data_IF_752041293041
#
_entry.id   IF_752041293041
#
_cell.length_a   1.000
_cell.length_b   1.000
_cell.length_c   1.000
_cell.angle_alpha   90.00
_cell.angle_beta   90.00
_cell.angle_gamma   90.00
#
_symmetry.space_group_name_H-M   'P 1'
#
loop_
_entity.id
_entity.type
_entity.pdbx_description
1 polymer ?
#
# COMPACT_ATOMS: atom_id res chain seq x y z
N UNK A 1 -9.71 8.43 12.03
CA UNK A 1 -8.85 7.18 12.65
C UNK A 1 -9.87 6.86 14.31
N UNK A 2 -11.02 6.28 14.02
CA UNK A 2 -11.61 6.09 15.83
C UNK A 2 -10.42 5.68 16.95
N UNK A 3 -9.55 6.76 17.38
CA UNK A 3 -8.75 5.92 18.55
C UNK A 3 -9.90 5.41 19.23
N UNK A 4 -10.04 3.91 19.76
CA UNK A 4 -10.18 3.09 20.37
C UNK A 4 -9.47 3.54 21.41
N UNK A 5 -9.68 3.86 22.84
CA UNK A 5 -8.60 4.67 23.98
C UNK A 5 -8.98 2.45 24.64
N UNK A 6 -7.53 2.62 24.81
CA UNK A 6 -7.67 1.39 25.89
C UNK A 6 -7.35 -0.07 25.24
N UNK A 7 -7.02 -0.27 24.05
CA UNK A 7 -6.34 -1.28 23.78
C UNK A 7 -5.21 -1.58 23.55
N UNK A 8 -4.01 -1.91 24.35
CA UNK A 8 -3.16 -2.00 24.06
C UNK A 8 -2.80 -2.91 22.71
N UNK A 9 -2.08 -2.38 22.01
CA UNK A 9 -1.16 -3.28 20.94
C UNK A 9 -1.07 -4.87 20.68
N UNK A 10 -1.01 -5.60 22.17
CA UNK A 10 -1.03 -6.63 22.24
C UNK A 10 -2.25 -7.04 22.71
N UNK A 11 -3.62 -6.57 22.90
CA UNK A 11 -4.65 -7.10 23.50
C UNK A 11 -5.28 -7.26 21.90
N UNK A 12 -5.13 -6.18 20.99
CA UNK A 12 -5.96 -5.76 19.74
C UNK A 12 -4.96 -7.06 19.16
N UNK A 13 -3.81 -7.16 18.87
CA UNK A 13 -3.30 -8.46 18.01
C UNK A 13 -3.50 -9.73 18.18
N UNK A 14 -3.52 -10.09 19.53
CA UNK A 14 -4.30 -10.97 19.95
C UNK A 14 -5.69 -11.86 19.98
N UNK A 15 -6.87 -10.87 19.81
CA UNK A 15 -8.03 -10.46 19.77
C UNK A 15 -8.12 -10.91 18.16
N UNK A 16 -7.36 -10.18 17.41
CA UNK A 16 -7.92 -10.20 16.03
C UNK A 16 -7.40 -11.54 15.77
N UNK A 17 -6.06 -12.32 15.61
CA UNK A 17 -5.61 -13.57 16.35
C UNK A 17 -6.61 -14.80 16.00
N UNK A 18 -7.67 -14.40 17.22
CA UNK A 18 -8.86 -15.52 17.57
C UNK A 18 -9.50 -15.18 16.56
N UNK A 19 -10.16 -14.44 15.99
CA UNK A 19 -10.86 -14.32 15.10
C UNK A 19 -10.71 -14.98 13.82
N UNK A 20 -9.44 -14.78 13.09
CA UNK A 20 -8.96 -14.73 11.88
C UNK A 20 -8.53 -16.73 12.07
N UNK A 21 -8.64 -17.50 13.34
CA UNK A 21 -8.54 -18.38 13.09
C UNK A 21 -9.83 -19.09 13.03
N UNK A 22 -10.38 -18.88 13.71
CA UNK A 22 -11.92 -19.15 13.38
C UNK A 22 -12.39 -19.02 12.41
N UNK A 23 -12.59 -17.95 12.03
CA UNK A 23 -12.74 -17.91 10.20
C UNK A 23 -12.28 -18.90 9.29
N UNK A 24 -11.15 -19.31 9.77
CA UNK A 24 -10.11 -20.05 9.08
C UNK A 24 -10.48 -21.66 9.22
N UNK A 25 -10.99 -21.76 10.59
CA UNK A 25 -11.33 -22.85 10.84
C UNK A 25 -12.89 -23.12 10.42
N UNK A 26 -14.00 -22.34 10.47
CA UNK A 26 -14.76 -22.51 9.41
C UNK A 26 -15.28 -21.91 8.27
N UNK A 27 -14.07 -21.61 7.21
CA UNK A 27 -13.95 -21.59 6.24
C UNK A 27 -13.54 -23.37 5.56
N UNK A 28 -12.55 -23.97 6.52
CA UNK A 28 -11.92 -25.06 6.49
C UNK A 28 -13.26 -26.25 6.07
N UNK A 29 -13.68 -26.55 7.82
CA UNK A 29 -14.63 -26.96 7.85
C UNK A 29 -16.07 -26.89 7.25
N UNK A 30 -16.56 -26.02 6.78
CA UNK A 30 -17.92 -25.71 5.53
C UNK A 30 -17.39 -25.92 4.72
N UNK A 31 -16.52 -26.24 3.74
CA UNK A 31 -15.83 -25.90 2.47
C UNK A 31 -16.55 -25.00 1.92
N UNK A 32 -16.83 -23.72 2.31
CA UNK A 32 -17.02 -22.40 2.57
C UNK A 32 -15.68 -21.43 1.37
N UNK A 33 -16.49 -20.30 1.14
CA UNK A 33 -15.41 -19.22 0.64
C UNK A 33 -14.71 -19.47 -0.77
N UNK A 34 -14.76 -18.43 -1.31
CA UNK A 34 -13.62 -18.34 -2.69
C UNK A 34 -12.01 -18.88 -2.20
N UNK A 35 -11.54 -18.91 -3.11
CA UNK A 35 -9.68 -18.72 -2.59
C UNK A 35 -9.50 -17.57 -2.97
N UNK A 36 -9.86 -16.36 -3.15
CA UNK A 36 -9.75 -14.81 -2.73
C UNK A 36 -9.71 -15.02 -1.25
N UNK A 37 -11.01 -15.09 -0.56
CA UNK A 37 -11.26 -15.19 0.71
C UNK A 37 -10.03 -16.40 1.45
N UNK A 38 -9.66 -17.23 1.04
CA UNK A 38 -8.58 -17.70 2.04
C UNK A 38 -7.09 -17.12 1.89
N UNK A 39 -7.19 -16.31 0.46
CA UNK A 39 -6.05 -15.17 0.77
C UNK A 39 -6.10 -14.58 1.25
N UNK A 40 -7.13 -14.22 1.38
CA UNK A 40 -7.42 -12.60 2.34
C UNK A 40 -7.43 -12.68 4.11
N UNK A 41 -7.64 -14.16 3.94
CA UNK A 41 -7.31 -13.81 5.52
C UNK A 41 -5.69 -14.67 5.95
N UNK A 42 -5.11 -15.16 4.88
CA UNK A 42 -4.04 -15.59 5.32
C UNK A 42 -2.88 -13.82 4.66
N UNK A 43 -3.71 -12.86 4.20
CA UNK A 43 -2.98 -11.54 4.18
C UNK A 43 -2.92 -11.17 5.57
N UNK A 44 -4.64 -10.73 5.89
CA UNK A 44 -4.53 -10.60 7.61
C UNK A 44 -4.15 -10.96 8.65
N UNK A 45 -3.45 -12.51 8.61
CA UNK A 45 -2.60 -13.06 9.47
C UNK A 45 -1.05 -12.90 9.28
N UNK A 46 -0.12 -12.47 8.00
CA UNK A 46 0.91 -11.70 7.66
C UNK A 46 0.96 -9.99 8.25
N UNK A 47 -0.33 -9.35 8.25
CA UNK A 47 -0.22 -7.70 8.78
C UNK A 47 0.18 -7.89 10.47
N UNK A 48 -0.39 -9.35 11.05
CA UNK A 48 -0.71 -9.45 12.36
C UNK A 48 1.03 -9.79 12.48
N UNK A 49 1.51 -10.31 11.87
CA UNK A 49 2.71 -11.33 12.39
C UNK A 49 3.96 -10.27 12.56
N UNK A 50 4.56 -10.59 13.67
CA UNK A 50 6.10 -9.31 13.76
C UNK A 50 6.93 -9.92 13.69
N UNK A 51 7.38 -11.26 12.83
CA UNK A 51 8.33 -11.99 12.35
C UNK A 51 8.28 -12.15 10.93
N UNK A 52 9.12 -11.35 10.27
CA UNK A 52 9.48 -11.16 8.95
C UNK A 52 9.21 -12.23 7.86
N UNK A 53 10.18 -13.01 8.26
CA UNK A 53 10.31 -14.41 7.52
C UNK A 53 9.04 -15.05 7.53
N UNK A 54 7.88 -15.18 8.88
CA UNK A 54 6.73 -15.68 8.82
C UNK A 54 5.87 -14.58 7.74
N UNK A 55 5.55 -13.81 7.81
CA UNK A 55 4.95 -12.32 7.20
C UNK A 55 4.95 -12.98 5.62
N UNK A 56 6.56 -13.11 5.21
CA UNK A 56 6.58 -13.37 4.23
C UNK A 56 6.31 -14.47 3.52
N UNK A 57 6.14 -15.58 4.20
CA UNK A 57 5.63 -17.10 4.16
C UNK A 57 3.85 -17.02 3.97
N UNK A 58 3.34 -16.06 4.79
CA UNK A 58 2.01 -16.05 4.85
C UNK A 58 1.39 -15.27 3.28
N UNK A 59 2.25 -14.40 3.00
CA UNK A 59 1.64 -13.43 2.12
C UNK A 59 1.87 -14.39 0.64
N UNK A 60 3.53 -15.55 0.52
CA UNK A 60 3.45 -16.20 -0.36
C UNK A 60 2.46 -17.43 -0.40
N UNK A 61 1.86 -18.18 0.72
CA UNK A 61 0.62 -18.85 0.93
C UNK A 61 -0.53 -17.89 0.40
N UNK A 62 -0.49 -16.75 0.88
CA UNK A 62 -2.03 -16.25 0.44
C UNK A 62 -1.92 -16.31 -1.24
N UNK A 63 -1.12 -15.81 -2.28
CA UNK A 63 -0.83 -15.91 -3.08
C UNK A 63 -0.66 -17.23 -4.13
N UNK A 64 -0.81 -18.36 -3.58
CA UNK A 64 -0.67 -19.76 -4.20
C UNK A 64 -2.06 -20.42 -3.87
N UNK A 65 -2.92 -19.48 -3.14
CA UNK A 65 -4.23 -19.68 -3.42
C UNK A 65 -5.05 -19.06 -4.74
N UNK A 66 -4.45 -18.50 -5.39
CA UNK A 66 -5.07 -17.94 -6.52
C UNK A 66 -4.47 -18.48 -7.72
N UNK A 67 -5.12 -19.42 -8.10
CA UNK A 67 -4.96 -20.27 -9.46
C UNK A 67 -4.28 -19.25 -10.93
N UNK A 68 -5.56 -18.45 -10.70
CA UNK A 68 -6.13 -17.24 -11.92
C UNK A 68 -6.42 -15.74 -11.98
N UNK A 69 -5.79 -14.75 -12.08
CA UNK A 69 -5.97 -13.57 -12.12
C UNK A 69 -6.61 -12.84 -12.83
N UNK A 70 -8.03 -12.62 -12.29
CA UNK A 70 -8.84 -11.89 -12.91
C UNK A 70 -9.30 -10.77 -12.79
N UNK A 71 -9.95 -10.17 -13.36
CA UNK A 71 -10.70 -8.34 -12.81
C UNK A 71 -11.06 -8.41 -10.95
N UNK A 72 -11.32 -9.57 -10.64
CA UNK A 72 -12.46 -9.44 -9.46
C UNK A 72 -11.06 -9.58 -8.27
N UNK A 73 -10.27 -10.01 -8.62
CA UNK A 73 -8.83 -10.63 -7.56
C UNK A 73 -7.81 -10.08 -8.05
N UNK A 74 -7.45 -9.08 -9.00
CA UNK A 74 -6.56 -8.54 -9.49
C UNK A 74 -6.14 -7.63 -8.11
N UNK A 75 -6.66 -6.84 -7.77
CA UNK A 75 -6.85 -5.90 -6.63
C UNK A 75 -5.87 -7.12 -5.34
N UNK A 76 -6.45 -7.93 -5.14
CA UNK A 76 -5.98 -8.79 -4.24
C UNK A 76 -4.78 -8.66 -4.04
N UNK A 77 -4.41 -9.24 -5.56
CA UNK A 77 -3.13 -9.97 -6.12
C UNK A 77 -2.11 -8.93 -6.18
N UNK A 78 -2.31 -7.39 -6.44
CA UNK A 78 -2.03 -6.30 -6.61
C UNK A 78 -1.54 -6.28 -4.94
N UNK A 79 -1.81 -5.95 -4.26
CA UNK A 79 -1.94 -5.60 -2.29
C UNK A 79 -0.45 -7.04 -1.97
N UNK A 80 -1.20 -8.13 -2.45
CA UNK A 80 0.09 -9.18 -1.60
C UNK A 80 1.20 -9.06 -2.01
N UNK A 81 1.40 -8.82 -3.74
CA UNK A 81 2.70 -8.41 -4.34
C UNK A 81 3.42 -7.15 -3.61
N UNK A 82 2.57 -6.00 -3.35
CA UNK A 82 2.59 -4.85 -2.51
C UNK A 82 3.40 -5.28 -1.49
N UNK A 83 3.00 -5.91 -0.38
CA UNK A 83 3.15 -6.47 0.75
C UNK A 83 4.78 -6.67 0.83
N UNK A 84 4.53 -8.10 -0.27
CA UNK A 84 5.95 -8.90 -0.02
C UNK A 84 6.92 -8.03 -0.59
N UNK A 85 6.97 -6.92 -1.29
CA UNK A 85 7.71 -5.91 -1.71
C UNK A 85 8.15 -5.26 -0.76
N UNK A 86 7.49 -4.56 0.14
CA UNK A 86 7.60 -3.83 1.54
C UNK A 86 8.45 -4.91 2.58
N UNK A 87 8.21 -5.93 2.66
CA UNK A 87 8.55 -7.16 3.22
C UNK A 87 9.78 -7.46 2.86
N UNK A 88 10.52 -7.76 1.90
CA UNK A 88 11.64 -7.79 1.37
C UNK A 88 13.00 -6.65 1.22
N UNK A 89 12.12 -5.53 0.98
CA UNK A 89 12.67 -4.52 1.41
C UNK A 89 13.04 -4.34 2.56
N UNK A 90 12.12 -4.08 3.28
CA UNK A 90 12.67 -4.22 5.07
C UNK A 90 13.90 -5.25 5.89
N UNK A 91 13.41 -6.16 4.84
CA UNK A 91 14.64 -7.87 4.95
C UNK A 91 15.92 -7.54 4.39
N UNK A 92 16.13 -6.81 4.09
CA UNK A 92 17.23 -6.34 3.11
C UNK A 92 17.27 -7.44 1.29
N UNK A 93 16.40 -7.34 0.85
CA UNK A 93 16.38 -8.15 -0.37
C UNK A 93 16.42 -7.28 -1.25
N UNK A 94 16.87 -6.47 -2.32
CA UNK A 94 16.37 -5.11 -2.82
C UNK A 94 15.96 -6.07 -4.26
N UNK A 95 16.70 -6.79 -5.18
CA UNK A 95 15.81 -7.37 -5.75
C UNK A 95 14.30 -8.33 -5.90
N UNK A 96 14.47 -8.82 -4.49
CA UNK A 96 12.87 -9.64 -4.54
C UNK A 96 12.37 -8.74 -4.42
N UNK A 97 12.21 -7.41 -3.42
CA UNK A 97 11.64 -6.21 -3.31
C UNK A 97 11.05 -5.32 -4.45
N UNK A 98 12.24 -5.58 -5.69
CA UNK A 98 11.46 -4.67 -6.75
C UNK A 98 10.62 -5.53 -7.62
N UNK A 99 11.08 -6.91 -7.83
CA UNK A 99 9.91 -7.91 -8.76
C UNK A 99 8.76 -7.75 -7.82
N UNK A 100 8.56 -7.65 -6.94
CA UNK A 100 7.45 -8.04 -6.36
C UNK A 100 6.30 -6.23 -6.38
N UNK A 101 7.16 -5.51 -6.24
CA UNK A 101 6.83 -3.89 -6.42
C UNK A 101 6.20 -3.46 -7.68
N UNK A 102 7.33 -4.22 -8.85
CA UNK A 102 6.53 -4.23 -10.45
C UNK A 102 5.64 -4.89 -10.53
N UNK A 103 5.69 -6.25 -9.89
CA UNK A 103 4.63 -6.86 -10.62
C UNK A 103 3.10 -6.37 -9.79
N UNK A 104 3.44 -5.99 -9.01
CA UNK A 104 1.81 -5.17 -7.83
C UNK A 104 1.31 -3.82 -8.73
N UNK A 105 2.37 -2.65 -9.48
CA UNK A 105 2.00 -1.72 -10.24
C UNK A 105 1.12 -2.34 -12.01
N UNK A 106 2.46 -3.47 -12.18
CA UNK A 106 2.08 -3.88 -13.57
C UNK A 106 0.51 -4.91 -13.60
N UNK A 107 -0.15 -5.48 -12.45
CA UNK A 107 -1.21 -5.93 -11.83
C UNK A 107 -2.59 -4.45 -12.43
N UNK A 108 -1.87 -3.29 -11.48
CA UNK A 108 -2.64 -2.18 -11.35
C UNK A 108 -2.99 -1.45 -12.68
N UNK A 109 -1.72 -1.92 -13.76
CA UNK A 109 -2.17 -1.25 -14.86
C UNK A 109 -2.84 -1.87 -16.20
N UNK A 110 -3.24 -3.68 -15.91
CA UNK A 110 -3.28 -4.06 -16.69
C UNK A 110 -4.97 -4.16 -16.51
N UNK A 111 -5.13 -3.81 -15.53
CA UNK A 111 -6.62 -3.94 -15.16
C UNK A 111 -7.55 -2.78 -14.81
N UNK A 112 -6.78 -1.65 -15.33
CA UNK A 112 -7.26 -0.28 -15.31
C UNK A 112 -7.39 0.14 -13.60
N UNK A 113 -7.02 -0.28 -12.46
CA UNK A 113 -6.73 0.03 -11.20
C UNK A 113 -6.17 1.03 -10.82
N UNK A 114 -5.88 1.61 -11.64
CA UNK A 114 -4.23 2.88 -10.91
C UNK A 114 -5.30 4.12 -10.55
N UNK A 115 -6.10 4.10 -10.93
CA UNK A 115 -7.19 5.20 -10.37
C UNK A 115 -7.45 5.04 -9.03
N UNK A 116 -7.95 3.31 -8.13
CA UNK A 116 -8.80 3.65 -7.06
C UNK A 116 -7.36 4.03 -5.56
N UNK A 117 -7.90 4.38 -4.67
CA UNK A 117 -7.28 4.74 -3.54
C UNK A 117 -5.92 4.00 -3.41
N UNK A 118 -5.82 2.50 -2.95
CA UNK A 118 -4.67 1.23 -2.74
C UNK A 118 -4.14 1.77 -3.83
N UNK A 119 -3.97 2.09 -4.83
CA UNK A 119 -2.28 2.50 -6.08
C UNK A 119 -1.97 3.15 -5.42
N UNK A 120 -1.85 4.39 -4.73
CA UNK A 120 -1.28 5.62 -3.97
C UNK A 120 -0.11 4.82 -3.11
N UNK A 121 -0.57 4.15 -2.03
CA UNK A 121 0.60 4.04 -1.14
C UNK A 121 1.69 2.78 -2.11
N UNK A 122 1.35 2.27 -3.01
CA UNK A 122 1.92 1.13 -3.96
C UNK A 122 3.18 1.94 -4.41
N UNK A 123 2.58 3.02 -5.27
CA UNK A 123 3.15 3.53 -6.35
C UNK A 123 4.46 4.68 -5.70
N UNK A 124 4.24 5.12 -4.25
CA UNK A 124 4.76 5.63 -3.19
C UNK A 124 5.33 5.01 -3.17
N UNK A 125 5.19 3.52 -2.45
CA UNK A 125 6.44 2.96 -2.08
C UNK A 125 7.05 2.50 -2.43
N UNK A 126 6.60 2.52 -3.97
CA UNK A 126 7.96 1.83 -5.11
C UNK A 126 8.91 2.96 -5.58
N UNK A 127 8.19 4.52 -5.85
CA UNK A 127 8.75 5.62 -6.11
C UNK A 127 10.45 5.95 -4.98
N UNK A 128 9.24 5.83 -3.36
CA UNK A 128 10.51 5.59 -2.46
C UNK A 128 12.04 4.60 -2.35
N UNK A 129 11.39 3.46 -2.80
CA UNK A 129 12.11 2.39 -3.19
C UNK A 129 13.05 2.53 -4.26
N UNK A 130 13.00 3.12 -5.29
CA UNK A 130 13.44 3.16 -6.19
C UNK A 130 14.57 4.81 -6.37
N UNK A 131 14.35 5.78 -5.33
CA UNK A 131 15.07 6.71 -4.61
C UNK A 131 16.27 6.30 -3.78
N UNK A 132 15.73 4.71 -2.88
CA UNK A 132 17.06 4.45 -2.29
C UNK A 132 17.88 3.64 -3.19
N UNK A 133 17.31 3.31 -4.23
CA UNK A 133 18.19 1.61 -5.19
C UNK A 133 19.18 3.38 -6.06
N UNK A 134 18.99 4.47 -5.91
CA UNK A 134 19.81 5.25 -6.68
C UNK A 134 19.60 5.95 -8.13
N UNK A 135 17.96 5.48 -8.25
CA UNK A 135 16.98 5.86 -9.66
C UNK A 135 15.92 6.93 -9.01
N UNK A 136 16.00 7.79 -8.47
CA UNK A 136 15.16 8.82 -7.93
C UNK A 136 14.14 9.88 -9.35
N UNK A 137 14.59 9.83 -10.41
CA UNK A 137 13.99 10.22 -11.45
C UNK A 137 12.78 8.90 -11.98
N UNK A 138 13.47 7.53 -11.90
CA UNK A 138 12.17 6.72 -12.18
C UNK A 138 11.14 6.79 -11.26
N UNK A 139 11.34 7.32 -10.11
CA UNK A 139 10.24 6.87 -8.68
C UNK A 139 9.44 8.01 -9.06
N UNK A 140 10.24 9.71 -9.20
CA UNK A 140 9.33 10.63 -9.51
C UNK A 140 8.55 10.66 -11.13
N UNK A 141 8.90 9.79 -12.10
CA UNK A 141 8.21 9.40 -13.19
C UNK A 141 7.37 8.64 -12.70
N UNK A 142 6.81 7.97 -11.96
CA UNK A 142 6.06 6.98 -11.75
C UNK A 142 4.67 7.88 -10.56
N UNK A 143 5.03 8.89 -9.86
CA UNK A 143 4.39 9.85 -9.13
C UNK A 143 4.03 10.99 -10.10
N UNK A 144 4.75 11.29 -11.26
CA UNK A 144 3.70 12.28 -12.46
C UNK A 144 2.78 12.03 -13.05
N UNK A 145 3.07 10.17 -13.49
CA UNK A 145 2.09 9.39 -14.35
C UNK A 145 1.09 9.64 -13.00
N UNK A 146 0.74 9.02 -11.65
CA UNK A 146 -0.05 8.95 -10.85
C UNK A 146 -0.52 9.98 -10.59
N UNK A 147 0.05 11.22 -10.50
CA UNK A 147 -0.59 13.03 -10.39
C UNK A 147 -1.63 13.35 -11.58
N UNK A 148 -1.29 12.50 -12.89
CA UNK A 148 -1.55 12.80 -13.92
C UNK A 148 -3.74 11.95 -13.85
N UNK A 149 -3.60 10.64 -13.53
CA UNK A 149 -4.77 9.69 -13.18
C UNK A 149 -5.47 10.54 -12.17
N UNK A 150 -4.91 11.11 -10.94
CA UNK A 150 -5.49 11.48 -10.04
C UNK A 150 -6.26 12.23 -10.76
N UNK A 151 -5.59 13.72 -11.33
CA UNK A 151 -6.46 15.05 -11.96
C UNK A 151 -7.46 14.92 -12.63
N UNK A 152 -7.05 13.25 -13.71
CA UNK A 152 -8.22 13.17 -14.17
C UNK A 152 -9.64 11.93 -13.82
N UNK A 153 -9.16 11.68 -12.67
CA UNK A 153 -10.45 10.54 -12.16
C UNK A 153 -11.33 11.48 -11.03
N UNK A 154 -10.40 12.10 -10.44
CA UNK A 154 -10.69 12.66 -8.86
C UNK A 154 -10.68 14.79 -9.12
N UNK A 155 -9.66 15.50 -8.31
CA UNK A 155 -9.57 16.45 -8.51
C UNK A 155 -7.88 16.85 -7.94
N UNK A 156 -7.10 17.90 -8.45
CA UNK A 156 -5.72 18.62 -7.80
C UNK A 156 -5.88 18.75 -6.31
N UNK A 157 -7.57 18.76 -5.78
CA UNK A 157 -7.63 19.40 -4.75
C UNK A 157 -7.96 18.17 -3.71
N UNK A 158 -7.65 17.29 -4.02
CA UNK A 158 -7.91 15.64 -3.30
C UNK A 158 -6.84 15.64 -2.11
N UNK A 159 -7.08 14.55 -0.98
CA UNK A 159 -6.17 14.09 -0.39
C UNK A 159 -4.96 12.80 -1.00
N UNK A 160 -5.36 12.76 -1.69
CA UNK A 160 -4.79 11.29 -2.68
C UNK A 160 -3.28 12.35 -3.62
N UNK A 161 -4.04 13.47 -4.04
CA UNK A 161 -3.28 13.91 -4.59
C UNK A 161 -1.75 15.07 -3.57
N UNK A 162 -2.29 15.57 -2.76
CA UNK A 162 -1.63 15.93 -1.55
C UNK A 162 -0.49 15.08 -0.91
N UNK A 163 -0.85 13.56 -0.78
CA UNK A 163 0.13 12.63 -0.36
C UNK A 163 0.90 12.24 -1.52
N UNK A 164 0.91 12.34 -3.04
CA UNK A 164 1.40 11.99 -3.92
C UNK A 164 2.63 13.57 -4.55
N UNK A 165 1.79 14.70 -3.88
CA UNK A 165 2.74 15.94 -3.73
C UNK A 165 3.57 15.51 -2.62
N UNK A 166 2.90 15.71 -1.50
CA UNK A 166 4.44 15.58 -0.42
C UNK A 166 5.10 13.68 -0.31
N UNK A 167 5.24 13.37 -1.19
CA UNK A 167 6.12 11.89 -1.50
C UNK A 167 6.97 12.57 -2.67
N UNK A 168 6.62 13.36 -3.82
CA UNK A 168 7.60 14.07 -4.64
C UNK A 168 8.52 15.01 -3.38
N UNK A 169 7.84 16.04 -2.89
CA UNK A 169 8.39 16.86 -2.03
C UNK A 169 9.68 15.91 -1.39
N UNK A 170 9.29 14.81 -0.41
CA UNK A 170 10.51 13.74 0.13
C UNK A 170 11.56 13.32 -0.61
N UNK A 171 11.41 12.91 -1.98
CA UNK A 171 11.95 12.63 -2.91
C UNK A 171 13.05 13.48 -3.30
N UNK A 172 12.63 14.88 -3.68
CA UNK A 172 13.46 15.91 -4.03
C UNK A 172 14.22 16.20 -2.47
N UNK A 173 13.58 16.15 -1.41
CA UNK A 173 14.54 16.48 -0.16
C UNK A 173 15.52 15.33 -0.08
N UNK A 174 15.27 14.20 -0.54
CA UNK A 174 16.55 12.84 -0.47
C UNK A 174 17.56 12.85 -1.57
N UNK A 175 17.28 13.81 -2.59
CA UNK A 175 17.97 13.99 -3.88
C UNK A 175 18.82 15.64 -3.45
N UNK A 176 18.61 16.14 -2.41
CA UNK A 176 19.18 17.54 -1.94
C UNK A 176 18.47 19.11 -3.25
N UNK A 177 17.59 18.26 -3.71
CA UNK A 177 17.31 19.90 -4.91
C UNK A 177 15.59 20.52 -3.85
N UNK A 178 16.48 21.16 -2.92
CA UNK A 178 15.70 22.08 -1.92
C UNK A 178 14.41 22.55 -2.87
N UNK A 179 14.78 23.78 -3.83
CA UNK A 179 13.56 24.78 -4.46
C UNK A 179 12.35 23.65 -5.01
N UNK A 180 12.95 22.30 -5.27
CA UNK A 180 11.62 21.54 -6.21
C UNK A 180 10.97 20.46 -4.55
N UNK A 181 11.51 20.29 -3.65
CA UNK A 181 10.97 20.00 -2.31
C UNK A 181 10.14 21.06 -1.93
N UNK A 182 10.59 21.96 -1.37
CA UNK A 182 9.69 23.52 -0.92
C UNK A 182 8.47 23.69 -1.89
N UNK A 183 8.51 23.39 -3.11
CA UNK A 183 7.42 23.65 -3.92
C UNK A 183 6.12 22.34 -3.89
N UNK A 184 6.97 21.48 -3.79
CA UNK A 184 5.74 20.25 -3.80
C UNK A 184 5.18 20.39 -2.47
N UNK A 185 5.88 20.15 -0.97
CA UNK A 185 5.67 20.27 0.01
C UNK A 185 4.27 21.84 0.23
N UNK A 186 5.00 22.97 -0.18
CA UNK A 186 3.95 23.79 -0.05
C UNK A 186 2.58 23.06 -1.06
N UNK A 187 2.29 22.68 -1.94
CA UNK A 187 1.54 22.32 -2.79
C UNK A 187 0.56 21.42 -2.03
N UNK A 188 1.24 20.21 -1.28
CA UNK A 188 0.78 19.38 -0.31
C UNK A 188 -0.18 19.96 0.64
N UNK A 189 0.07 21.06 1.83
CA UNK A 189 0.13 21.58 2.63
C UNK A 189 -1.44 22.10 2.34
N UNK A 190 -1.03 22.75 1.32
CA UNK A 190 -1.91 24.26 1.05
C UNK A 190 -3.59 23.14 1.28
N UNK A 191 -3.10 21.91 0.50
CA UNK A 191 -4.58 21.22 0.30
C UNK A 191 -4.81 20.61 1.60
N UNK A 192 -3.78 20.10 2.04
CA UNK A 192 -4.34 19.67 3.50
C UNK A 192 -5.06 20.83 4.53
N UNK A 193 -4.57 22.03 4.40
CA UNK A 193 -5.14 22.94 5.02
C UNK A 193 -6.88 23.02 4.72
N UNK A 194 -6.98 22.98 3.40
CA UNK A 194 -8.22 23.16 2.88
C UNK A 194 -9.41 21.91 3.67
N UNK A 195 -8.55 20.80 2.94
CA UNK A 195 -9.28 19.55 3.75
C UNK A 195 -9.77 19.89 4.95
N UNK A 196 -8.54 20.14 5.86
CA UNK A 196 -9.05 20.28 7.69
C UNK A 196 -9.80 21.41 7.94
N UNK A 197 -9.07 22.54 7.09
CA UNK A 197 -10.41 23.76 7.17
C UNK A 197 -12.29 23.93 7.41
N UNK A 198 -12.03 22.70 6.91
CA UNK A 198 -14.07 22.14 6.31
C UNK A 198 -14.38 20.94 7.22
N UNK A 199 -13.27 20.48 7.97
CA UNK A 199 -13.39 19.73 9.32
C UNK A 199 -12.81 19.99 10.47
N UNK A 200 -13.25 21.17 11.44
CA UNK A 200 -12.57 21.57 12.46
C UNK A 200 -12.75 20.86 13.62
N UNK A 201 -13.11 19.67 13.64
CA UNK A 201 -13.83 18.77 14.62
C UNK A 201 -12.74 17.37 14.98
N UNK A 202 -11.68 16.75 14.15
CA UNK A 202 -10.58 16.48 14.09
C UNK A 202 -9.12 16.89 14.59
N UNK A 203 -9.13 17.70 15.53
CA UNK A 203 -7.61 18.53 16.03
C UNK A 203 -7.78 17.85 17.06
#
# INVERSE_FOLDING_TARGET
VVKFPYMDNYNYHKGMNGIIQELTGLLKTKNIGTDSDRALLLDFQATLETKPEKAIKLEKDALAQIETITADNARLVSNLHANLGGLYRMNGHPDLAREHMEKSISLLDQFNLLHINDSIPQIANYAMFLTEQQEPERGISELQKLSGIIKEYHSDDCLDYAKVQETLGTIYLMTANLPQAKTHFKRAFKIYEKIWADEPEMI
#
